data_IF_575959538351
#
_entry.id   IF_575959538351
#
_cell.length_a   1.000
_cell.length_b   1.000
_cell.length_c   1.000
_cell.angle_alpha   90.00
_cell.angle_beta   90.00
_cell.angle_gamma   90.00
#
_symmetry.space_group_name_H-M   'P 1'
#
loop_
_entity.id
_entity.type
_entity.pdbx_description
1 polymer ?
#
# COMPACT_ATOMS: atom_id res chain seq x y z
N UNK A 1 6.34 3.66 -14.42
CA UNK A 1 7.50 4.25 -14.20
C UNK A 1 8.45 3.80 -15.75
N UNK A 2 8.89 2.64 -16.03
CA UNK A 2 8.91 1.95 -17.41
C UNK A 2 8.01 1.34 -18.32
N UNK A 3 7.17 2.62 -19.21
CA UNK A 3 6.63 1.88 -19.98
C UNK A 3 6.87 1.18 -21.39
N UNK A 4 6.59 -0.11 -21.22
CA UNK A 4 6.77 -1.50 -22.05
C UNK A 4 6.42 -1.08 -23.40
N UNK A 5 5.18 -0.15 -23.70
CA UNK A 5 4.52 -0.57 -24.84
C UNK A 5 4.17 0.77 -25.45
N UNK A 6 4.80 1.17 -26.57
CA UNK A 6 4.55 2.26 -27.52
C UNK A 6 3.36 3.02 -27.42
N UNK A 7 3.56 4.83 -26.92
CA UNK A 7 2.21 5.67 -26.38
C UNK A 7 1.50 5.02 -25.38
N UNK A 8 1.74 4.20 -24.42
CA UNK A 8 0.85 4.14 -23.17
C UNK A 8 0.92 4.99 -22.30
N UNK A 9 2.49 5.48 -22.21
CA UNK A 9 2.73 7.30 -21.47
C UNK A 9 1.90 7.88 -21.74
N UNK A 10 1.05 7.90 -23.16
CA UNK A 10 -0.04 9.18 -23.59
C UNK A 10 -1.53 8.81 -23.02
N UNK A 11 -1.43 7.29 -22.83
CA UNK A 11 -3.41 6.77 -22.47
C UNK A 11 -2.92 6.87 -20.72
N UNK A 12 -3.51 7.69 -19.97
CA UNK A 12 -3.38 7.73 -18.74
C UNK A 12 -4.63 7.03 -17.82
N UNK A 13 -5.79 6.88 -18.98
CA UNK A 13 -6.62 6.05 -18.24
C UNK A 13 -6.34 4.47 -18.29
N UNK A 14 -5.42 3.96 -19.36
CA UNK A 14 -5.51 2.97 -19.73
C UNK A 14 -3.55 2.45 -18.77
N UNK A 15 -3.06 3.12 -18.69
CA UNK A 15 -2.22 3.28 -17.53
C UNK A 15 -2.39 3.20 -15.70
N UNK A 16 -3.68 3.94 -15.75
CA UNK A 16 -4.28 3.60 -14.10
C UNK A 16 -5.45 2.57 -14.03
N UNK A 17 -5.63 2.13 -15.11
CA UNK A 17 -6.65 1.22 -15.21
C UNK A 17 -4.99 -0.66 -14.93
N UNK A 18 -4.13 -0.25 -16.01
CA UNK A 18 -3.23 -1.33 -15.27
C UNK A 18 -2.33 -1.31 -14.04
N UNK A 19 -1.63 -0.14 -13.37
CA UNK A 19 -1.40 0.07 -12.24
C UNK A 19 -2.65 -0.77 -11.25
N UNK A 20 -4.18 -0.26 -11.21
CA UNK A 20 -4.91 -0.26 -10.37
C UNK A 20 -4.66 -2.02 -10.71
N UNK A 21 -5.13 -2.51 -11.58
CA UNK A 21 -5.95 -3.88 -11.67
C UNK A 21 -4.88 -5.21 -11.23
N UNK A 22 -3.61 -4.36 -11.79
CA UNK A 22 -2.79 -5.61 -11.30
C UNK A 22 -2.17 -5.68 -9.84
N UNK A 23 -1.95 -4.33 -8.74
CA UNK A 23 -2.08 -3.97 -7.68
C UNK A 23 -3.25 -4.65 -6.80
N UNK A 24 -4.33 -4.75 -6.97
CA UNK A 24 -5.38 -5.82 -6.31
C UNK A 24 -5.22 -6.94 -7.14
N UNK A 25 -5.02 -7.56 -7.81
CA UNK A 25 -4.87 -9.07 -8.35
C UNK A 25 -3.42 -9.40 -7.33
N UNK A 26 -2.22 -8.40 -7.54
CA UNK A 26 -0.97 -9.00 -6.02
C UNK A 26 -1.72 -8.94 -4.78
N UNK A 27 -2.83 -8.24 -4.58
CA UNK A 27 -3.24 -8.40 -3.27
C UNK A 27 -3.88 -9.25 -2.89
N UNK A 28 -4.61 -9.94 -3.83
CA UNK A 28 -5.85 -11.41 -3.62
C UNK A 28 -4.52 -12.46 -4.06
N UNK A 29 -3.46 -12.28 -4.75
CA UNK A 29 -2.97 -13.82 -4.57
C UNK A 29 -1.75 -13.29 -3.37
N UNK A 30 -1.38 -12.78 -2.60
CA UNK A 30 -0.69 -12.42 -1.95
C UNK A 30 -1.75 -12.99 -0.04
N UNK A 31 -3.08 -12.76 0.21
CA UNK A 31 -3.12 -12.99 0.50
C UNK A 31 -3.65 -14.68 0.61
N UNK A 32 -4.16 -15.15 -0.43
CA UNK A 32 -3.94 -16.59 -0.87
C UNK A 32 -3.11 -17.10 -0.73
N UNK A 33 -1.87 -16.70 -0.68
CA UNK A 33 -0.73 -17.37 -0.43
C UNK A 33 -0.46 -17.96 1.16
N UNK A 34 -1.03 -17.05 2.06
CA UNK A 34 -1.27 -16.91 2.95
C UNK A 34 -1.96 -17.91 3.65
N UNK A 35 -3.37 -17.48 3.37
CA UNK A 35 -4.40 -18.72 3.34
C UNK A 35 -3.90 -20.19 2.94
N UNK A 36 -3.82 -20.38 1.91
CA UNK A 36 -3.01 -22.03 1.62
C UNK A 36 -1.92 -22.18 2.65
N UNK A 37 -0.98 -21.07 2.94
CA UNK A 37 -0.41 -21.32 4.10
C UNK A 37 -0.80 -22.08 5.06
N UNK A 38 -1.86 -21.60 5.67
CA UNK A 38 -2.63 -22.11 7.41
C UNK A 38 -2.95 -23.63 6.83
N UNK A 39 -4.16 -23.65 5.80
CA UNK A 39 -4.35 -24.96 5.36
C UNK A 39 -2.96 -26.24 5.52
N UNK A 40 -2.01 -25.44 4.87
CA UNK A 40 -0.75 -26.64 5.17
C UNK A 40 -0.59 -26.64 6.83
N UNK A 41 -0.65 -25.96 7.71
CA UNK A 41 -0.55 -26.17 8.90
C UNK A 41 -1.00 -26.80 9.29
N UNK A 42 -2.80 -26.79 8.89
CA UNK A 42 -3.76 -27.48 9.79
C UNK A 42 -3.78 -29.09 8.64
N UNK A 43 -3.89 -29.45 7.89
CA UNK A 43 -4.10 -30.43 6.99
C UNK A 43 -2.63 -31.57 6.59
N UNK A 44 -1.56 -30.70 6.46
CA UNK A 44 -0.16 -31.62 5.96
C UNK A 44 0.93 -31.42 6.91
N UNK A 45 0.77 -30.02 7.73
CA UNK A 45 2.02 -29.87 8.50
C UNK A 45 1.88 -31.10 9.68
N UNK A 46 3.16 -32.19 9.48
CA UNK A 46 3.92 -32.98 10.85
C UNK A 46 4.74 -32.87 11.46
N UNK A 47 4.55 -32.30 12.46
CA UNK A 47 5.93 -32.02 13.98
C UNK A 47 6.74 -33.15 13.95
N UNK A 48 6.69 -34.21 13.51
CA UNK A 48 7.30 -35.66 13.83
C UNK A 48 8.52 -35.39 12.44
N UNK A 49 8.16 -35.09 11.18
CA UNK A 49 8.74 -35.14 10.20
C UNK A 49 9.63 -33.84 10.21
N UNK A 50 9.18 -32.79 10.88
CA UNK A 50 9.80 -31.06 10.40
C UNK A 50 10.55 -30.92 12.04
N UNK A 51 10.91 -32.04 12.79
CA UNK A 51 11.44 -31.88 14.15
C UNK A 51 12.91 -31.16 13.82
N UNK A 52 13.09 -29.79 15.16
CA UNK A 52 14.29 -29.75 15.06
C UNK A 52 14.69 -28.79 13.49
N UNK A 53 13.68 -28.57 12.51
CA UNK A 53 13.80 -27.56 11.46
C UNK A 53 13.49 -26.02 11.61
N UNK A 54 13.51 -25.32 10.64
CA UNK A 54 13.13 -24.22 10.85
C UNK A 54 11.92 -23.67 10.92
N UNK A 55 11.19 -24.45 10.45
CA UNK A 55 9.54 -24.57 10.59
C UNK A 55 8.91 -24.74 11.84
N UNK A 56 10.04 -26.32 12.52
CA UNK A 56 9.06 -26.77 13.65
C UNK A 56 9.75 -25.55 14.85
N UNK A 57 11.32 -24.71 14.37
CA UNK A 57 12.04 -23.49 15.13
C UNK A 57 11.09 -22.39 14.76
N UNK A 58 10.64 -21.60 14.55
CA UNK A 58 9.59 -20.49 13.85
C UNK A 58 7.91 -21.00 14.92
N UNK A 59 7.63 -22.25 15.26
CA UNK A 59 6.77 -22.51 15.95
C UNK A 59 6.77 -22.50 17.25
N UNK A 60 7.92 -23.00 17.82
CA UNK A 60 8.34 -22.54 19.02
C UNK A 60 8.61 -21.59 19.49
N UNK A 61 8.44 -20.43 18.71
CA UNK A 61 8.43 -18.72 19.23
C UNK A 61 7.88 -17.96 18.23
N UNK A 62 6.51 -18.59 18.09
CA UNK A 62 5.29 -17.69 17.18
C UNK A 62 4.88 -16.64 17.71
N UNK A 63 4.65 -16.72 19.39
CA UNK A 63 4.55 -15.63 20.20
C UNK A 63 5.65 -14.16 20.22
N UNK A 64 6.51 -14.60 19.85
CA UNK A 64 7.47 -13.54 19.24
C UNK A 64 7.52 -12.79 18.55
N UNK A 65 7.12 -13.36 17.25
CA UNK A 65 6.93 -13.06 15.63
C UNK A 65 5.43 -11.95 15.81
N UNK A 66 4.53 -12.66 16.37
CA UNK A 66 3.21 -11.75 16.42
C UNK A 66 3.20 -10.69 17.56
N UNK A 67 3.66 -10.64 18.88
CA UNK A 67 4.04 -9.72 19.71
C UNK A 67 4.54 -8.22 18.27
N UNK A 68 6.20 -8.56 18.35
CA UNK A 68 6.81 -7.43 17.07
C UNK A 68 6.27 -7.17 16.01
N UNK A 69 5.51 -7.78 15.31
CA UNK A 69 4.59 -7.37 14.31
C UNK A 69 3.37 -6.33 14.86
N UNK A 70 3.05 -7.04 16.02
CA UNK A 70 1.76 -6.23 16.81
C UNK A 70 1.99 -4.95 16.95
N UNK A 71 3.83 -4.57 17.75
CA UNK A 71 4.07 -3.56 18.12
C UNK A 71 4.85 -2.36 16.92
N UNK A 72 4.73 -3.17 16.12
CA UNK A 72 5.27 -2.45 14.78
C UNK A 72 3.71 -1.84 13.91
N UNK A 73 2.94 -2.61 13.94
CA UNK A 73 1.70 -2.14 13.44
C UNK A 73 0.83 -0.90 14.22
N UNK A 74 0.90 -1.22 15.64
CA UNK A 74 0.93 0.13 16.24
C UNK A 74 1.55 1.29 16.42
N UNK A 75 2.78 1.50 16.49
CA UNK A 75 3.85 2.12 16.23
C UNK A 75 3.67 3.05 14.70
N UNK A 76 3.51 2.30 13.86
CA UNK A 76 3.40 3.20 12.73
C UNK A 76 1.66 3.80 12.86
N UNK A 77 0.44 3.36 13.05
CA UNK A 77 -0.70 3.27 13.12
C UNK A 77 -0.77 4.92 14.17
N UNK A 78 -0.01 5.06 15.51
CA UNK A 78 -0.21 5.88 16.21
C UNK A 78 0.58 7.27 15.45
N UNK A 79 2.02 6.85 14.91
CA UNK A 79 2.81 7.96 14.39
C UNK A 79 1.91 8.94 13.33
N UNK A 80 1.62 7.49 12.27
CA UNK A 80 1.50 8.05 10.76
C UNK A 80 0.26 8.99 10.89
N UNK A 81 -1.18 8.07 11.85
CA UNK A 81 -2.55 9.01 11.98
C UNK A 81 -2.23 9.92 12.68
N UNK A 82 -1.72 10.22 14.15
CA UNK A 82 -1.01 11.37 14.92
C UNK A 82 -0.60 12.25 13.90
N UNK A 83 0.32 12.16 12.84
CA UNK A 83 1.17 13.18 11.85
C UNK A 83 -0.03 13.59 11.28
N UNK A 84 -0.87 13.15 10.45
CA UNK A 84 -1.96 13.71 9.81
C UNK A 84 -2.96 14.59 10.43
N UNK A 85 -3.72 13.62 11.40
CA UNK A 85 -4.66 14.99 12.52
C UNK A 85 -3.84 15.90 12.94
N UNK A 86 -2.45 16.00 13.37
CA UNK A 86 -2.01 17.15 13.67
C UNK A 86 -1.96 17.77 12.32
N UNK A 87 -1.53 17.65 11.07
CA UNK A 87 -1.19 18.46 10.24
C UNK A 87 -3.03 18.86 9.48
N UNK A 88 -4.07 18.22 9.65
CA UNK A 88 -4.80 18.63 9.52
C UNK A 88 -5.99 19.95 10.73
N UNK A 89 -5.29 19.57 11.65
CA UNK A 89 -5.61 20.61 13.04
C UNK A 89 -5.31 22.23 12.97
N UNK A 90 -3.55 22.26 12.60
CA UNK A 90 -2.67 23.06 11.89
C UNK A 90 -3.60 24.20 10.58
N UNK A 91 -3.58 23.57 9.82
CA UNK A 91 -4.13 23.62 8.29
C UNK A 91 -5.63 24.30 8.89
N UNK A 92 -6.62 23.97 9.68
CA UNK A 92 -8.02 24.16 9.64
C UNK A 92 -7.74 25.46 10.78
N UNK A 93 -6.78 25.51 11.58
CA UNK A 93 -6.79 26.96 11.74
C UNK A 93 -5.90 28.04 11.88
N UNK A 94 -5.51 27.98 10.47
CA UNK A 94 -5.29 28.85 9.37
C UNK A 94 -3.57 28.68 9.66
N UNK A 95 -2.92 27.99 10.14
CA UNK A 95 -1.62 27.84 10.59
C UNK A 95 -0.65 26.47 9.95
N UNK A 96 -0.39 26.61 8.47
CA UNK A 96 -0.38 25.29 7.20
C UNK A 96 1.20 25.34 7.39
N UNK A 97 1.91 26.60 7.97
CA UNK A 97 3.39 26.65 8.32
C UNK A 97 4.04 25.87 9.62
N UNK A 98 2.77 25.47 10.44
CA UNK A 98 3.05 24.37 12.23
C UNK A 98 2.64 22.75 11.43
N UNK A 99 2.46 22.92 10.48
CA UNK A 99 2.52 21.10 9.94
C UNK A 99 4.36 20.38 10.23
N UNK A 100 3.96 19.27 10.72
CA UNK A 100 5.10 18.82 10.15
C UNK A 100 5.41 18.04 9.09
N UNK A 101 6.34 18.33 8.58
CA UNK A 101 6.51 17.61 7.15
C UNK A 101 7.97 16.94 7.01
N UNK A 102 8.14 15.86 6.94
CA UNK A 102 9.01 15.11 7.33
C UNK A 102 9.66 14.73 5.31
N UNK A 103 10.82 15.25 4.91
CA UNK A 103 11.32 14.85 3.78
C UNK A 103 11.73 13.67 3.92
N UNK A 104 11.55 12.14 2.40
CA UNK A 104 12.01 11.28 2.54
C UNK A 104 13.14 10.93 1.89
N UNK A 105 14.24 11.64 2.61
CA UNK A 105 15.86 11.96 2.56
C UNK A 105 16.69 9.87 1.84
N UNK A 106 15.92 9.14 2.57
CA UNK A 106 16.37 8.00 2.20
C UNK A 106 15.74 7.82 0.75
N UNK A 107 14.64 7.72 0.35
CA UNK A 107 14.17 7.46 -1.24
C UNK A 107 15.00 8.28 -2.11
N UNK A 108 15.47 9.95 -1.47
CA UNK A 108 15.80 10.69 -2.38
C UNK A 108 16.96 10.47 -2.45
N UNK A 109 17.90 10.02 -1.49
CA UNK A 109 18.85 9.06 -2.01
C UNK A 109 18.72 8.08 -2.78
N UNK A 110 18.08 7.19 -2.86
CA UNK A 110 17.87 6.36 -3.59
C UNK A 110 18.14 7.06 -5.31
N UNK A 111 16.69 7.78 -5.28
CA UNK A 111 16.54 8.44 -6.24
C UNK A 111 18.30 8.95 -7.43
N UNK A 112 18.53 9.61 -6.43
CA UNK A 112 20.00 10.72 -6.23
C UNK A 112 21.21 9.39 -6.61
N UNK A 113 21.25 8.36 -6.22
CA UNK A 113 22.48 7.36 -6.12
C UNK A 113 21.66 6.63 -7.78
N UNK A 114 20.71 6.76 -7.92
CA UNK A 114 20.36 6.18 -9.14
C UNK A 114 20.33 7.07 -10.57
N UNK A 115 21.20 8.26 -10.28
CA UNK A 115 21.56 9.67 -11.21
C UNK A 115 20.45 10.80 -11.20
N UNK A 116 19.60 11.14 -10.54
CA UNK A 116 18.43 12.11 -10.53
C UNK A 116 19.08 13.24 -10.09
N UNK A 117 19.38 14.36 -10.59
CA UNK A 117 20.10 15.50 -9.72
C UNK A 117 19.26 16.48 -9.40
N UNK A 118 17.55 16.35 -8.63
CA UNK A 118 17.14 17.25 -8.36
C UNK A 118 17.51 17.69 -6.98
N UNK A 119 17.82 16.75 -6.44
CA UNK A 119 18.26 16.84 -4.83
C UNK A 119 19.66 17.07 -4.37
N UNK A 120 20.43 17.45 -5.42
CA UNK A 120 21.93 17.90 -5.36
C UNK A 120 22.69 16.72 -4.70
N UNK A 121 22.67 15.53 -4.37
CA UNK A 121 22.92 14.84 -3.70
C UNK A 121 24.36 14.48 -4.63
N UNK A 122 25.57 14.89 -3.96
CA UNK A 122 26.66 14.24 -5.32
C UNK A 122 27.02 12.33 -5.02
N UNK A 123 26.20 11.63 -5.52
CA UNK A 123 26.24 10.05 -4.49
C UNK A 123 26.44 9.27 -5.56
N UNK A 124 27.10 8.06 -6.29
CA UNK A 124 27.29 6.77 -7.19
C UNK A 124 26.59 7.53 -8.58
N UNK A 125 25.80 7.54 -9.10
CA UNK A 125 25.04 7.94 -10.57
C UNK A 125 25.10 9.17 -10.85
N UNK A 126 24.86 9.74 -9.69
CA UNK A 126 24.46 11.42 -10.04
C UNK A 126 25.97 11.92 -9.33
N UNK A 127 27.34 11.75 -9.45
CA UNK A 127 28.70 12.03 -9.23
C UNK A 127 28.94 11.57 -10.66
N UNK A 128 29.73 12.74 -11.52
CA UNK A 128 29.92 12.24 -12.73
C UNK A 128 31.58 11.62 -12.81
N UNK A 129 32.55 11.71 -11.34
CA UNK A 129 33.72 11.45 -11.15
C UNK A 129 33.52 9.72 -10.65
N UNK A 130 32.31 9.51 -9.80
CA UNK A 130 32.01 8.42 -9.52
C UNK A 130 32.58 6.90 -10.43
N UNK A 131 33.48 5.92 -9.62
CA UNK A 131 33.87 4.74 -10.40
C UNK A 131 32.55 3.90 -11.22
N UNK A 132 31.31 3.88 -10.65
CA UNK A 132 29.95 3.42 -11.14
C UNK A 132 29.56 4.21 -12.44
N UNK A 133 29.88 5.86 -12.50
CA UNK A 133 29.30 6.67 -13.89
C UNK A 133 30.50 6.37 -14.63
N UNK A 134 31.47 6.55 -14.26
CA UNK A 134 32.53 6.25 -15.25
C UNK A 134 32.87 4.83 -16.28
N UNK A 135 32.07 3.80 -15.41
CA UNK A 135 32.44 2.35 -15.69
C UNK A 135 31.13 2.26 -16.82
N UNK A 136 29.49 2.63 -16.64
CA UNK A 136 28.70 2.80 -17.08
C UNK A 136 28.45 4.06 -18.52
N UNK A 137 29.03 4.97 -18.77
CA UNK A 137 28.97 5.84 -19.13
C UNK A 137 29.32 5.74 -21.01
N UNK A 138 29.68 4.63 -21.44
CA UNK A 138 30.27 4.12 -22.57
C UNK A 138 28.66 3.23 -23.34
N UNK A 139 27.65 2.80 -22.37
CA UNK A 139 26.80 1.70 -22.87
C UNK A 139 25.46 2.04 -23.04
N UNK A 140 24.82 2.22 -21.57
CA UNK A 140 23.47 2.16 -21.52
C UNK A 140 23.22 3.45 -20.10
N UNK A 141 24.21 3.95 -19.95
CA UNK A 141 24.13 5.61 -18.63
C UNK A 141 23.57 6.57 -19.44
N UNK A 142 24.02 7.05 -20.44
CA UNK A 142 23.74 8.22 -21.14
C UNK A 142 21.86 8.22 -21.12
N UNK A 143 21.44 7.33 -22.08
CA UNK A 143 20.24 7.31 -22.32
C UNK A 143 19.52 7.00 -21.00
N UNK A 144 19.95 6.26 -19.68
CA UNK A 144 19.49 6.25 -18.49
C UNK A 144 19.35 7.77 -17.45
N UNK A 145 20.44 8.49 -17.84
CA UNK A 145 20.48 9.77 -17.65
C UNK A 145 19.96 10.50 -18.00
N UNK A 146 19.56 10.26 -19.15
CA UNK A 146 18.83 11.34 -19.80
C UNK A 146 16.74 11.21 -19.43
N UNK A 147 16.82 10.10 -19.45
CA UNK A 147 15.46 9.25 -19.03
C UNK A 147 15.23 9.68 -17.56
N UNK A 148 15.80 9.71 -16.73
CA UNK A 148 15.67 9.71 -14.90
C UNK A 148 15.62 11.41 -14.86
N UNK A 149 16.36 12.35 -15.51
CA UNK A 149 16.44 13.83 -15.69
C UNK A 149 15.04 14.64 -16.21
N UNK A 150 14.43 13.67 -17.08
CA UNK A 150 13.37 14.33 -17.94
C UNK A 150 11.88 14.41 -17.29
N UNK A 151 11.48 15.75 -16.79
CA UNK A 151 10.41 16.27 -15.96
C UNK A 151 9.43 15.69 -16.84
N UNK A 152 9.20 14.92 -18.29
CA UNK A 152 8.25 14.40 -18.94
C UNK A 152 7.50 13.21 -18.92
N UNK A 153 8.41 12.22 -17.65
CA UNK A 153 7.89 11.14 -18.02
C UNK A 153 7.66 10.65 -16.63
N UNK A 154 7.33 9.07 -16.00
CA UNK A 154 6.73 9.20 -14.70
C UNK A 154 7.70 8.09 -14.21
N UNK A 155 9.53 8.35 -14.93
CA UNK A 155 10.89 7.92 -14.27
C UNK A 155 11.45 8.27 -12.91
N UNK A 156 11.21 7.59 -11.76
CA UNK A 156 11.54 8.36 -10.68
C UNK A 156 10.97 9.55 -10.03
N UNK A 157 9.53 9.57 -9.96
CA UNK A 157 8.86 10.83 -9.79
C UNK A 157 9.52 11.75 -8.93
N UNK A 158 9.67 13.33 -8.71
CA UNK A 158 10.43 13.79 -7.42
C UNK A 158 9.04 13.51 -6.56
N UNK A 159 9.61 13.03 -4.98
CA UNK A 159 8.68 12.64 -3.88
C UNK A 159 8.87 13.91 -2.68
N UNK A 160 8.23 13.90 -1.86
CA UNK A 160 8.51 15.01 -0.72
C UNK A 160 7.66 15.01 0.35
N UNK A 161 7.44 15.23 1.40
CA UNK A 161 6.09 15.02 2.58
C UNK A 161 5.03 14.50 2.86
N UNK A 162 4.46 14.89 1.33
CA UNK A 162 3.24 13.95 1.35
C UNK A 162 3.19 12.53 0.90
N UNK A 163 4.40 12.38 0.20
CA UNK A 163 5.20 10.92 -0.38
C UNK A 163 5.11 10.54 1.00
N UNK A 164 5.96 10.77 1.74
CA UNK A 164 6.52 10.32 3.00
C UNK A 164 5.31 9.33 4.04
N UNK A 165 4.53 10.30 4.45
CA UNK A 165 3.21 10.00 5.15
C UNK A 165 2.46 9.13 4.65
N UNK A 166 2.19 9.41 3.13
CA UNK A 166 1.79 7.45 2.89
C UNK A 166 2.47 6.76 2.72
N UNK A 167 3.59 6.66 2.14
CA UNK A 167 4.69 5.30 2.46
C UNK A 167 4.40 4.56 4.24
N UNK A 168 4.39 5.69 5.09
CA UNK A 168 4.10 5.26 5.99
C UNK A 168 2.68 4.78 6.66
N UNK A 169 1.70 5.43 5.95
CA UNK A 169 0.29 4.65 5.58
C UNK A 169 0.47 3.29 5.28
N UNK A 170 1.03 3.28 4.11
CA UNK A 170 1.02 1.81 3.01
C UNK A 170 1.67 0.78 4.19
N UNK A 171 2.45 0.77 4.93
CA UNK A 171 3.62 0.08 5.29
C UNK A 171 2.74 -0.14 6.54
N UNK A 172 1.61 0.74 7.48
CA UNK A 172 0.87 0.32 8.00
C UNK A 172 0.01 -1.07 7.50
N UNK A 173 -0.84 -0.61 6.80
CA UNK A 173 -0.98 -1.38 5.80
C UNK A 173 -0.53 -3.02 5.56
N UNK A 174 0.28 -3.05 4.74
CA UNK A 174 0.88 -4.18 4.96
C UNK A 174 1.46 -4.80 5.90
N UNK A 175 1.79 -4.18 7.40
CA UNK A 175 2.10 -4.61 8.08
C UNK A 175 0.96 -5.26 8.90
N UNK A 176 0.00 -5.00 8.97
CA UNK A 176 -1.06 -4.81 9.70
C UNK A 176 -1.61 -6.17 9.42
N UNK A 177 -2.23 -6.49 8.04
CA UNK A 177 -2.77 -7.44 7.04
C UNK A 177 -1.84 -8.91 7.11
N UNK A 178 -0.10 -8.59 7.28
CA UNK A 178 0.57 -9.42 7.31
C UNK A 178 0.74 -10.30 8.83
N UNK A 179 0.18 -9.32 9.74
CA UNK A 179 0.16 -9.43 11.20
C UNK A 179 -1.04 -10.62 11.51
N UNK A 180 -2.04 -10.24 10.87
CA UNK A 180 -3.60 -11.18 10.54
C UNK A 180 -3.04 -12.43 10.09
N UNK A 181 -2.83 -12.10 8.87
CA UNK A 181 -2.48 -13.44 8.05
C UNK A 181 -1.36 -14.34 8.67
N UNK A 182 -0.62 -13.72 9.50
CA UNK A 182 0.49 -15.07 10.08
C UNK A 182 0.26 -15.77 11.48
N UNK A 183 -0.28 -14.48 12.00
CA UNK A 183 -1.01 -14.90 13.47
C UNK A 183 -2.13 -16.07 13.33
N UNK A 184 -2.99 -15.05 12.11
CA UNK A 184 -3.93 -17.03 11.60
C UNK A 184 -3.35 -18.32 11.06
N UNK A 185 -2.18 -18.15 10.55
CA UNK A 185 -1.53 -19.33 10.30
C UNK A 185 -0.68 -19.94 11.37
N UNK A 186 0.10 -19.06 12.33
CA UNK A 186 0.78 -19.61 13.52
C UNK A 186 -0.62 -20.19 14.67
N UNK A 187 -1.54 -19.61 14.75
CA UNK A 187 -2.74 -20.33 16.24
C UNK A 187 -3.50 -21.37 15.19
N UNK A 188 -3.15 -21.65 13.61
CA UNK A 188 -4.13 -22.94 12.90
C UNK A 188 -4.53 -23.74 13.50
N UNK A 189 -3.48 -24.23 14.09
CA UNK A 189 -3.66 -25.70 14.69
C UNK A 189 -4.07 -25.63 16.16
N UNK A 190 -3.54 -24.36 16.93
CA UNK A 190 -3.93 -24.21 18.33
C UNK A 190 -3.23 -23.36 18.90
N UNK A 191 -4.23 -22.73 19.59
CA UNK A 191 -3.92 -21.15 20.78
C UNK A 191 -4.38 -21.46 22.21
N UNK A 192 -3.91 -20.85 23.53
CA UNK A 192 -3.91 -20.90 24.21
C UNK A 192 -5.85 -21.41 24.86
N UNK A 193 -6.52 -20.09 23.97
CA UNK A 193 -8.35 -20.51 24.20
C UNK A 193 -8.63 -21.66 23.80
N UNK A 194 -7.77 -22.00 22.25
CA UNK A 194 -8.70 -22.91 21.95
C UNK A 194 -7.11 -24.15 21.20
N UNK A 195 -6.74 -25.36 22.09
CA UNK A 195 -5.72 -26.11 22.39
C UNK A 195 -5.87 -26.88 21.00
N UNK A 196 -6.95 -27.36 20.78
CA UNK A 196 -7.19 -28.89 19.58
C UNK A 196 -7.86 -27.93 18.59
N UNK A 197 -7.46 -26.54 18.14
CA UNK A 197 -7.90 -25.75 16.98
C UNK A 197 -7.73 -26.65 15.70
N UNK A 198 -6.90 -27.81 15.41
CA UNK A 198 -6.01 -28.39 14.34
C UNK A 198 -7.55 -29.69 13.84
N UNK A 199 -8.30 -29.64 15.32
CA UNK A 199 -9.24 -31.10 15.00
C UNK A 199 -10.71 -30.60 14.60
N UNK A 200 -10.61 -29.35 14.30
CA UNK A 200 -12.20 -28.41 13.80
C UNK A 200 -11.79 -28.23 11.93
N UNK A 201 -10.18 -28.56 11.71
CA UNK A 201 -10.32 -28.18 10.41
C UNK A 201 -9.91 -26.50 10.12
N UNK A 202 -9.92 -26.43 8.97
CA UNK A 202 -9.54 -24.81 8.47
C UNK A 202 -10.63 -23.50 8.90
N UNK A 203 -11.90 -24.69 8.23
CA UNK A 203 -12.84 -23.48 8.74
C UNK A 203 -14.23 -23.89 9.25
N UNK A 204 -14.76 -23.06 10.33
CA UNK A 204 -15.37 -23.84 11.63
C UNK A 204 -15.71 -22.18 11.98
N UNK A 205 -17.43 -22.50 12.76
CA UNK A 205 -17.87 -21.09 13.09
C UNK A 205 -17.32 -20.34 14.30
N UNK A 206 -17.35 -20.95 15.17
CA UNK A 206 -16.31 -20.68 16.95
C UNK A 206 -16.32 -22.13 17.61
N UNK A 207 -15.93 -22.39 19.01
CA UNK A 207 -15.90 -23.05 19.87
C UNK A 207 -16.80 -22.87 20.70
N UNK A 208 -18.05 -22.00 20.60
CA UNK A 208 -19.25 -21.89 21.30
C UNK A 208 -18.94 -20.35 22.15
N UNK A 209 -20.21 -19.84 22.84
CA UNK A 209 -19.59 -18.82 23.73
C UNK A 209 -18.94 -18.98 25.37
N UNK A 210 -18.77 -20.15 25.61
CA UNK A 210 -18.18 -20.35 26.64
C UNK A 210 -16.59 -19.74 26.35
N UNK A 211 -15.83 -19.69 27.61
CA UNK A 211 -14.55 -19.31 27.71
C UNK A 211 -14.34 -17.90 27.45
N UNK A 212 -15.47 -16.93 27.67
CA UNK A 212 -15.74 -15.18 27.02
C UNK A 212 -16.15 -15.44 25.54
N UNK A 213 -15.77 -16.03 24.75
CA UNK A 213 -16.65 -16.29 23.91
C UNK A 213 -15.68 -16.16 22.50
N UNK A 214 -15.77 -16.98 21.62
CA UNK A 214 -15.37 -18.06 20.66
C UNK A 214 -14.87 -17.07 18.97
N UNK A 215 -15.88 -16.33 18.78
CA UNK A 215 -16.14 -15.49 17.64
C UNK A 215 -15.14 -15.36 16.80
N UNK A 216 -15.00 -15.73 15.87
CA UNK A 216 -14.03 -15.91 14.47
C UNK A 216 -12.77 -16.30 14.80
N UNK A 217 -12.41 -16.92 15.27
CA UNK A 217 -10.83 -17.96 15.71
C UNK A 217 -10.85 -18.80 15.22
N UNK A 218 -11.40 -19.27 13.49
CA UNK A 218 -10.58 -20.13 12.95
C UNK A 218 -9.71 -19.70 12.09
N UNK A 219 -8.97 -20.28 11.23
CA UNK A 219 -7.60 -19.78 10.72
C UNK A 219 -8.77 -18.97 9.12
N UNK A 220 -9.73 -19.54 9.06
CA UNK A 220 -10.39 -19.24 7.45
C UNK A 220 -10.99 -17.50 8.11
N UNK A 221 -11.58 -17.63 9.53
CA UNK A 221 -11.74 -15.98 9.94
C UNK A 221 -10.48 -15.53 10.17
N UNK A 222 -9.22 -15.01 10.17
CA UNK A 222 -7.84 -14.89 10.06
C UNK A 222 -7.89 -14.25 8.59
N UNK A 223 -8.20 -15.10 7.43
CA UNK A 223 -8.38 -14.62 5.92
C UNK A 223 -9.32 -13.69 5.95
N UNK A 224 -10.54 -13.65 6.03
CA UNK A 224 -11.72 -12.89 6.08
C UNK A 224 -11.25 -11.63 6.76
N UNK A 225 -10.62 -11.76 7.69
CA UNK A 225 -10.30 -10.49 8.55
C UNK A 225 -9.23 -9.73 7.63
N UNK A 226 -8.10 -10.26 7.36
CA UNK A 226 -7.12 -9.82 6.43
C UNK A 226 -7.56 -9.40 5.07
N UNK A 227 -9.01 -9.78 4.44
CA UNK A 227 -8.77 -9.02 3.10
C UNK A 227 -9.42 -7.79 3.40
N UNK A 228 -10.34 -7.25 4.52
CA UNK A 228 -10.40 -5.98 4.72
C UNK A 228 -9.23 -5.07 4.64
N UNK A 229 -7.91 -5.39 5.74
CA UNK A 229 -7.03 -4.65 5.52
C UNK A 229 -6.20 -4.84 3.83
N UNK A 230 -6.33 -5.83 3.51
CA UNK A 230 -5.78 -5.84 1.72
C UNK A 230 -5.86 -4.84 1.04
N UNK A 231 -7.69 -4.81 1.26
CA UNK A 231 -8.48 -3.87 0.23
C UNK A 231 -7.82 -2.61 0.76
N UNK A 232 -8.22 -2.35 1.78
CA UNK A 232 -7.70 -1.02 2.02
C UNK A 232 -6.48 -0.47 1.93
N UNK A 233 -5.40 -1.35 2.28
CA UNK A 233 -3.90 -1.07 1.72
C UNK A 233 -3.48 -0.76 0.28
N UNK A 234 -4.35 -1.66 -0.59
CA UNK A 234 -4.07 -1.46 -1.81
C UNK A 234 -5.14 -0.32 -2.49
N UNK A 235 -5.88 0.29 -1.61
CA UNK A 235 -6.94 1.90 -1.86
C UNK A 235 -5.54 2.90 -1.62
N UNK A 236 -5.41 2.76 -0.33
CA UNK A 236 -4.20 3.39 -0.07
C UNK A 236 -3.45 3.46 -1.52
N UNK A 237 -2.48 2.36 -1.44
CA UNK A 237 -1.30 2.65 -2.46
C UNK A 237 -1.81 3.30 -3.60
N UNK A 238 -3.41 2.84 -4.50
CA UNK A 238 -3.89 3.01 -6.01
C UNK A 238 -4.45 4.40 -5.34
N UNK A 239 -4.98 5.43 -4.42
CA UNK A 239 -5.76 6.57 -4.29
C UNK A 239 -3.89 7.45 -4.34
N UNK A 240 -3.14 6.82 -3.61
CA UNK A 240 -1.71 7.38 -3.82
C UNK A 240 -1.07 7.47 -5.33
N UNK A 241 -1.01 6.69 -5.96
CA UNK A 241 -0.62 6.24 -7.23
C UNK A 241 -1.89 7.43 -8.44
N UNK A 242 -2.68 7.08 -7.90
CA UNK A 242 -3.41 7.91 -9.15
C UNK A 242 -3.76 9.23 -8.59
N UNK A 243 -3.91 9.98 -7.41
CA UNK A 243 -3.83 11.78 -7.05
C UNK A 243 -2.10 12.20 -7.64
N UNK A 244 -1.38 11.52 -7.37
CA UNK A 244 0.14 11.84 -8.17
C UNK A 244 0.09 12.02 -9.45
N UNK A 245 0.01 10.96 -10.31
CA UNK A 245 -0.28 10.95 -11.71
C UNK A 245 -1.16 12.04 -12.16
N UNK A 246 -2.42 12.04 -11.51
CA UNK A 246 -3.35 13.18 -11.44
C UNK A 246 -2.88 14.36 -11.37
N UNK A 247 -2.10 14.90 -10.48
CA UNK A 247 -1.70 16.70 -10.31
C UNK A 247 -0.15 16.64 -11.33
N UNK A 248 0.24 15.51 -11.82
CA UNK A 248 1.25 15.40 -12.89
C UNK A 248 1.01 15.54 -13.98
N UNK A 249 -0.69 14.76 -14.83
CA UNK A 249 -0.78 15.07 -15.73
C UNK A 249 -1.16 16.34 -16.27
N UNK A 250 -2.34 16.67 -14.89
CA UNK A 250 -2.58 18.12 -14.81
C UNK A 250 -2.42 19.08 -15.14
N UNK A 251 -0.91 18.75 -15.17
CA UNK A 251 0.50 19.85 -14.98
C UNK A 251 0.61 21.07 -13.76
N UNK A 252 0.16 19.97 -12.29
CA UNK A 252 0.12 21.21 -11.18
C UNK A 252 0.70 19.95 -10.24
N UNK A 253 1.52 19.62 -10.26
CA UNK A 253 1.63 18.36 -9.25
C UNK A 253 2.13 19.04 -7.74
N UNK A 254 2.12 21.01 -7.54
CA UNK A 254 2.14 21.51 -6.28
C UNK A 254 0.87 21.37 -5.77
N UNK A 255 -0.36 20.77 -6.32
CA UNK A 255 -1.83 20.85 -5.64
C UNK A 255 -1.32 19.09 -4.83
N UNK A 256 -0.58 18.06 -5.19
CA UNK A 256 -0.08 17.29 -4.09
C UNK A 256 0.57 17.61 -3.41
N UNK A 257 1.71 17.84 -3.67
CA UNK A 257 3.34 18.62 -2.66
C UNK A 257 2.36 19.27 -1.49
N UNK A 258 0.87 19.97 -1.65
CA UNK A 258 0.74 21.19 -1.02
C UNK A 258 -0.64 19.81 0.08
N UNK A 259 -1.36 19.25 -0.35
CA UNK A 259 -2.17 19.30 -0.25
C UNK A 259 -2.53 17.64 0.28
N UNK A 260 -1.69 16.61 -0.03
CA UNK A 260 -1.58 15.50 0.53
C UNK A 260 -1.16 15.43 1.77
N UNK A 261 -0.55 15.95 2.77
CA UNK A 261 0.04 16.12 3.92
C UNK A 261 -1.21 15.48 5.08
N UNK A 262 -2.24 16.30 4.46
CA UNK A 262 -3.19 16.61 5.60
C UNK A 262 -4.52 15.58 5.15
N UNK A 263 -5.68 14.54 5.86
CA UNK A 263 -6.51 14.12 5.17
C UNK A 263 -7.64 14.60 4.62
N UNK A 264 -8.02 16.25 4.73
CA UNK A 264 -8.72 16.96 4.78
C UNK A 264 -8.64 17.20 2.57
N UNK A 265 -7.49 17.45 2.57
CA UNK A 265 -7.20 17.55 1.00
C UNK A 265 -7.33 16.32 0.30
N UNK A 266 -6.85 15.18 0.53
CA UNK A 266 -7.41 13.87 -0.25
C UNK A 266 -8.86 13.63 -0.41
N UNK A 267 -9.55 13.90 0.90
CA UNK A 267 -10.78 14.47 0.73
C UNK A 267 -11.82 15.07 -0.60
N UNK A 268 -10.74 16.53 -0.32
CA UNK A 268 -11.11 17.78 -0.93
C UNK A 268 -10.69 17.22 -2.56
N UNK A 269 -9.74 17.65 -2.76
CA UNK A 269 -9.24 17.78 -3.73
C UNK A 269 -8.73 16.65 -4.55
N UNK A 270 -9.42 14.99 -4.18
CA UNK A 270 -8.96 14.33 -4.81
C UNK A 270 -10.57 13.34 -4.70
N UNK A 271 -10.75 13.19 -3.72
CA UNK A 271 -12.36 12.08 -3.96
C UNK A 271 -13.20 13.05 -4.17
N UNK A 272 -13.13 14.23 -3.41
CA UNK A 272 -14.61 15.14 -4.21
C UNK A 272 -14.19 15.84 -5.81
N UNK A 273 -13.08 16.54 -5.61
CA UNK A 273 -12.58 17.42 -6.57
C UNK A 273 -12.86 16.28 -8.06
N UNK A 274 -12.44 15.60 -8.12
CA UNK A 274 -11.98 14.24 -9.65
C UNK A 274 -13.63 13.71 -9.66
N UNK A 275 -14.39 13.61 -8.65
CA UNK A 275 -15.89 13.38 -8.73
C UNK A 275 -16.60 13.55 -9.82
N UNK A 276 -16.35 14.92 -10.07
CA UNK A 276 -17.50 15.53 -10.23
C UNK A 276 -17.74 15.64 -11.56
N UNK A 277 -16.82 15.41 -12.81
CA UNK A 277 -17.29 14.57 -14.21
C UNK A 277 -18.12 13.20 -14.15
N UNK A 278 -17.64 12.67 -13.06
CA UNK A 278 -18.32 10.78 -12.84
C UNK A 278 -19.83 11.37 -12.26
N UNK A 279 -20.14 11.61 -11.72
CA UNK A 279 -21.11 12.13 -10.86
C UNK A 279 -22.06 12.97 -12.10
N UNK A 280 -21.99 13.86 -12.70
CA UNK A 280 -22.32 14.07 -13.87
C UNK A 280 -22.48 13.12 -15.29
N UNK A 281 -22.16 12.14 -15.17
CA UNK A 281 -22.56 11.19 -16.39
C UNK A 281 -23.40 11.18 -16.83
N UNK A 282 -25.04 11.30 -16.20
CA UNK A 282 -26.39 11.17 -16.34
C UNK A 282 -27.09 12.83 -15.19
N UNK A 283 -27.62 13.19 -15.73
CA UNK A 283 -28.27 14.72 -14.80
C UNK A 283 -29.38 14.55 -15.35
N UNK A 284 -30.12 15.75 -14.61
CA UNK A 284 -31.47 16.22 -15.35
C UNK A 284 -32.14 16.83 -16.90
N UNK A 285 -30.82 17.02 -17.04
CA UNK A 285 -30.66 17.31 -17.87
C UNK A 285 -30.02 17.14 -19.75
N UNK A 286 -29.79 15.34 -19.17
CA UNK A 286 -28.93 14.73 -19.90
C UNK A 286 -27.96 14.01 -19.40
N UNK A 287 -27.55 13.18 -20.61
CA UNK A 287 -26.24 12.01 -20.03
C UNK A 287 -25.35 12.07 -21.06
N UNK A 288 -23.95 11.58 -20.89
CA UNK A 288 -22.94 11.45 -21.59
C UNK A 288 -22.32 10.16 -21.76
N UNK A 289 -21.38 9.85 -22.45
CA UNK A 289 -20.79 8.88 -22.45
C UNK A 289 -20.03 8.10 -20.99
N UNK A 290 -19.96 9.12 -20.32
CA UNK A 290 -20.15 7.99 -18.58
C UNK A 290 -20.46 7.90 -17.81
N UNK A 291 -22.11 8.22 -18.51
CA UNK A 291 -23.41 7.36 -17.61
C UNK A 291 -23.30 6.30 -17.40
N UNK A 292 -22.61 5.31 -18.31
CA UNK A 292 -22.13 3.66 -17.61
C UNK A 292 -21.28 3.83 -16.42
N UNK A 293 -20.12 4.80 -16.07
CA UNK A 293 -19.60 4.69 -15.07
C UNK A 293 -20.32 5.47 -13.82
N UNK A 294 -21.04 6.29 -13.87
CA UNK A 294 -21.97 7.06 -13.03
C UNK A 294 -22.63 5.71 -12.27
N UNK A 295 -23.37 4.76 -13.17
CA UNK A 295 -24.77 4.21 -12.83
C UNK A 295 -23.85 3.24 -11.86
N UNK A 296 -22.48 2.43 -12.36
CA UNK A 296 -21.51 1.82 -12.20
C UNK A 296 -21.31 1.83 -10.21
N UNK A 297 -21.05 3.33 -10.60
CA UNK A 297 -20.27 4.06 -9.26
C UNK A 297 -21.21 3.71 -8.25
N UNK A 298 -22.87 4.19 -8.58
CA UNK A 298 -23.47 4.03 -7.41
C UNK A 298 -24.18 2.68 -7.42
N UNK A 299 -23.87 1.58 -8.76
CA UNK A 299 -23.79 0.67 -7.83
C UNK A 299 -23.26 -0.38 -7.36
N UNK A 300 -22.10 0.21 -7.10
CA UNK A 300 -21.05 -0.37 -6.43
C UNK A 300 -21.00 0.17 -5.18
N UNK A 301 -21.29 1.19 -4.78
CA UNK A 301 -21.99 1.80 -3.31
C UNK A 301 -23.27 1.05 -2.98
N UNK A 302 -23.84 0.41 -3.56
CA UNK A 302 -25.37 -0.52 -3.12
C UNK A 302 -24.48 -2.23 -2.60
N UNK A 303 -23.93 -2.30 -3.36
CA UNK A 303 -22.92 -3.71 -3.01
C UNK A 303 -21.90 -3.78 -1.70
N UNK A 304 -21.40 -2.40 -1.80
CA UNK A 304 -20.53 -2.66 -0.57
C UNK A 304 -21.20 -2.09 0.33
#
# INVERSE_FOLDING_TARGET
>A
ALTPYAFLSKDFTTEAALYTHHQYIAGFLMVGAFAHGAIFFVRDYDPELNKNNVLARMLEHKEAIISHLSWVSLFLGFHTLGLYIHNDTVVAFGQPEKQILFEPVFAEYIQAASGKAVYNFNVLLSSSTSPATVAGNQVWLPGWLEAINNNKNDLFLKIGPGDFLVHHAISLGLHTTTLILVKGALDARGSKLMPDKKDFGYSFPCDGPGRGGTCDISAWDAFYLAMFWMLNTIGWTTFYWHWKHMTIWGGNPGQFDESSNYIMGWLRDYLWLNSSPLINGYNPFGMNNLSVWAWMFLFGHLIW
#
